data_IF_374274576939
#
_entry.id   IF_374274576939
#
_cell.length_a   1.000
_cell.length_b   1.000
_cell.length_c   1.000
_cell.angle_alpha   90.00
_cell.angle_beta   90.00
_cell.angle_gamma   90.00
#
_symmetry.space_group_name_H-M   'P 1'
#
loop_
_entity.id
_entity.type
_entity.pdbx_description
1 polymer ?
#
# COMPACT_ATOMS: atom_id res chain seq x y z
N UNK A 1 14.02 -37.22 10.73
CA UNK A 1 13.30 -36.57 9.31
C UNK A 1 11.70 -37.26 9.51
N UNK A 2 11.71 -38.20 9.20
CA UNK A 2 10.25 -39.20 8.83
C UNK A 2 9.47 -38.86 9.56
N UNK A 3 9.66 -38.63 10.83
CA UNK A 3 8.80 -38.41 11.63
C UNK A 3 7.91 -37.12 11.65
N UNK A 4 8.48 -36.11 11.26
CA UNK A 4 8.41 -34.72 11.35
C UNK A 4 7.49 -34.48 9.59
N UNK A 5 8.19 -34.96 8.98
CA UNK A 5 6.76 -35.08 7.29
C UNK A 5 6.10 -35.85 7.46
N UNK A 6 5.67 -36.69 8.80
CA UNK A 6 4.44 -37.45 9.17
C UNK A 6 3.15 -36.41 9.34
N UNK A 7 4.18 -35.98 10.93
CA UNK A 7 3.50 -35.00 11.82
C UNK A 7 2.81 -33.80 11.16
N UNK A 8 3.59 -33.56 9.84
CA UNK A 8 3.38 -31.97 8.89
C UNK A 8 2.41 -32.24 8.21
N UNK A 9 2.34 -33.70 7.50
CA UNK A 9 1.16 -34.03 6.86
C UNK A 9 -0.53 -33.88 7.41
N UNK A 10 0.21 -34.83 8.75
CA UNK A 10 -1.00 -34.84 9.69
C UNK A 10 -1.88 -33.54 10.30
N UNK A 11 -0.91 -32.35 10.36
CA UNK A 11 -1.11 -31.15 10.51
C UNK A 11 -0.69 -30.24 9.93
N UNK A 12 -0.66 -29.61 8.83
CA UNK A 12 0.18 -28.64 8.38
C UNK A 12 0.75 -27.29 8.74
N UNK A 13 -0.54 -27.09 9.37
CA UNK A 13 -0.78 -25.58 10.07
C UNK A 13 -0.12 -25.33 11.53
N UNK A 14 0.47 -26.74 11.90
CA UNK A 14 1.16 -26.81 13.57
C UNK A 14 2.14 -25.56 13.62
N UNK A 15 2.11 -24.35 14.26
CA UNK A 15 3.63 -23.82 14.87
C UNK A 15 4.11 -24.41 15.56
N UNK A 16 4.42 -25.36 16.18
CA UNK A 16 5.24 -26.09 16.57
C UNK A 16 5.71 -27.14 15.79
N UNK A 17 5.31 -27.83 15.32
CA UNK A 17 5.39 -28.70 13.85
C UNK A 17 7.03 -28.15 13.26
N UNK A 18 6.53 -26.92 12.89
CA UNK A 18 7.34 -26.13 11.91
C UNK A 18 8.89 -25.03 12.60
N UNK A 19 8.02 -24.99 13.71
CA UNK A 19 9.44 -24.41 15.16
C UNK A 19 10.33 -25.49 15.01
N UNK A 20 9.84 -26.73 15.57
CA UNK A 20 10.55 -27.60 15.63
C UNK A 20 11.86 -28.17 14.38
N UNK A 21 10.87 -28.62 13.16
CA UNK A 21 11.71 -28.63 12.11
C UNK A 21 12.37 -27.81 11.76
N UNK A 22 12.85 -26.50 11.84
CA UNK A 22 13.56 -25.39 11.41
C UNK A 22 15.02 -25.68 13.33
N UNK A 23 14.23 -25.93 13.88
CA UNK A 23 15.16 -26.02 14.90
C UNK A 23 16.10 -27.01 14.49
N UNK A 24 15.52 -28.55 14.50
CA UNK A 24 16.39 -30.02 14.21
C UNK A 24 16.85 -29.40 13.33
N UNK A 25 16.60 -28.65 11.79
CA UNK A 25 17.28 -28.54 10.87
C UNK A 25 18.34 -27.68 11.13
N UNK A 26 18.49 -26.55 11.83
CA UNK A 26 19.61 -25.60 12.10
C UNK A 26 20.69 -26.58 12.90
N UNK A 27 20.42 -27.40 13.70
CA UNK A 27 21.22 -28.34 14.39
C UNK A 27 22.23 -29.42 13.60
N UNK A 28 21.84 -29.71 12.43
CA UNK A 28 22.56 -30.47 11.22
C UNK A 28 24.14 -29.69 10.77
N UNK A 29 24.85 -30.55 10.84
CA UNK A 29 26.20 -30.27 10.54
C UNK A 29 26.45 -30.01 9.32
N UNK A 30 25.73 -30.94 7.89
CA UNK A 30 25.61 -30.77 6.79
C UNK A 30 24.39 -31.32 6.54
N UNK A 31 22.93 -29.69 6.73
CA UNK A 31 22.16 -29.88 5.93
C UNK A 31 21.82 -29.95 4.43
N UNK A 32 20.78 -30.35 4.16
CA UNK A 32 20.64 -30.69 2.92
C UNK A 32 19.41 -29.93 2.18
N UNK A 33 19.60 -28.61 2.16
CA UNK A 33 19.21 -27.17 1.70
C UNK A 33 18.07 -27.59 0.46
N UNK A 34 18.95 -28.30 -0.69
CA UNK A 34 18.06 -28.34 -1.63
C UNK A 34 16.80 -29.63 -1.12
N UNK A 35 17.00 -30.59 -0.89
CA UNK A 35 15.68 -31.61 0.00
C UNK A 35 14.74 -30.91 0.74
N UNK A 36 15.75 -29.86 1.38
CA UNK A 36 14.04 -28.79 2.23
C UNK A 36 13.51 -27.83 1.29
N UNK A 37 14.24 -27.03 0.38
CA UNK A 37 13.40 -26.14 -0.41
C UNK A 37 12.75 -27.15 -0.88
N UNK A 38 12.96 -28.20 -1.51
CA UNK A 38 12.38 -29.54 -2.55
C UNK A 38 10.60 -29.94 -1.90
N UNK A 39 11.17 -29.66 -0.44
CA UNK A 39 9.82 -30.35 0.22
C UNK A 39 8.94 -29.22 1.10
N UNK A 40 9.24 -27.86 0.82
CA UNK A 40 8.53 -26.78 0.74
C UNK A 40 7.88 -26.50 -0.19
N UNK A 41 7.98 -26.77 -1.18
CA UNK A 41 7.68 -26.65 -2.81
C UNK A 41 6.28 -27.49 -2.47
N UNK A 42 6.38 -28.51 -2.40
CA UNK A 42 5.84 -29.80 -2.26
C UNK A 42 4.77 -29.31 -1.26
N UNK A 43 4.65 -28.87 -0.29
CA UNK A 43 3.97 -28.43 0.73
C UNK A 43 2.86 -27.52 0.28
N UNK A 44 3.58 -26.26 -0.33
CA UNK A 44 3.18 -25.09 -1.49
C UNK A 44 2.24 -25.72 -2.30
N UNK A 45 2.57 -26.95 -2.96
CA UNK A 45 1.75 -27.02 -4.27
C UNK A 45 0.50 -28.02 -3.88
N UNK A 46 0.39 -28.37 -2.46
CA UNK A 46 -0.95 -28.76 -1.82
C UNK A 46 -1.61 -27.83 -0.86
N UNK A 47 -0.92 -26.80 -0.28
CA UNK A 47 -1.45 -26.10 -0.02
C UNK A 47 -0.90 -23.90 -0.39
N UNK A 48 -0.50 -23.83 -1.15
CA UNK A 48 -0.47 -22.76 -1.56
C UNK A 48 -0.92 -21.01 -0.58
N UNK A 49 -1.58 -21.51 0.13
CA UNK A 49 -1.51 -20.51 1.36
C UNK A 49 -1.14 -20.75 2.57
N UNK A 50 0.02 -21.85 2.92
CA UNK A 50 0.13 -21.78 4.07
C UNK A 50 1.44 -21.52 4.57
N UNK A 51 1.11 -20.27 4.78
CA UNK A 51 2.44 -19.08 5.73
C UNK A 51 3.59 -19.39 6.37
N UNK A 52 2.92 -20.67 7.24
CA UNK A 52 4.28 -21.43 7.99
C UNK A 52 5.04 -21.85 7.06
N UNK A 53 4.89 -22.38 5.93
CA UNK A 53 5.56 -23.46 4.63
C UNK A 53 6.49 -21.92 4.17
N UNK A 54 5.71 -21.09 4.19
CA UNK A 54 6.54 -19.95 3.47
C UNK A 54 7.47 -19.14 4.29
N UNK A 55 7.12 -19.34 5.40
CA UNK A 55 8.03 -18.61 6.68
C UNK A 55 9.23 -19.53 6.81
N UNK A 56 8.97 -21.13 6.89
CA UNK A 56 9.81 -21.91 6.69
C UNK A 56 11.10 -21.60 5.30
N UNK A 57 10.48 -21.82 4.48
CA UNK A 57 11.02 -21.42 2.72
C UNK A 57 12.06 -20.65 3.29
N UNK A 58 11.52 -18.98 3.49
CA UNK A 58 12.67 -18.02 3.64
C UNK A 58 13.64 -18.45 5.00
N UNK A 59 13.27 -18.86 5.89
CA UNK A 59 14.38 -19.20 6.95
C UNK A 59 15.18 -20.28 6.04
N UNK A 60 15.09 -21.33 5.04
CA UNK A 60 15.75 -22.60 4.23
C UNK A 60 16.90 -21.76 3.30
N UNK A 61 16.31 -20.82 2.80
CA UNK A 61 16.65 -19.73 1.21
C UNK A 61 17.73 -19.20 2.25
N UNK A 62 17.64 -18.33 3.19
CA UNK A 62 18.12 -17.52 3.88
C UNK A 62 19.47 -18.51 4.40
N UNK A 63 19.25 -19.24 5.17
CA UNK A 63 20.36 -20.41 5.16
C UNK A 63 21.66 -21.04 4.78
N UNK A 64 20.42 -21.39 3.55
CA UNK A 64 21.62 -21.95 2.16
C UNK A 64 22.21 -20.54 1.17
N UNK A 65 21.89 -19.44 1.77
CA UNK A 65 22.15 -18.10 0.98
C UNK A 65 21.75 -18.24 -0.68
N UNK A 66 20.74 -18.62 -1.06
CA UNK A 66 20.24 -18.58 -1.82
C UNK A 66 19.70 -16.83 -2.04
N UNK A 67 20.01 -16.77 -3.45
CA UNK A 67 20.08 -15.27 -3.92
C UNK A 67 18.42 -14.86 -4.13
N UNK A 68 18.25 -13.26 -3.53
CA UNK A 68 16.16 -12.89 -3.76
C UNK A 68 15.89 -13.58 -5.36
N UNK A 69 17.06 -13.69 -6.39
CA UNK A 69 16.88 -13.96 -7.94
C UNK A 69 16.55 -15.19 -7.82
N UNK A 70 17.07 -15.92 -7.26
CA UNK A 70 15.93 -17.60 -6.92
C UNK A 70 14.90 -17.91 -6.27
N UNK A 71 14.75 -16.78 -5.33
CA UNK A 71 13.47 -17.08 -5.04
C UNK A 71 12.50 -15.77 -5.65
N UNK A 72 12.92 -15.41 -6.38
CA UNK A 72 11.75 -14.61 -7.62
C UNK A 72 11.44 -15.77 -8.62
N UNK A 73 12.42 -16.20 -9.23
CA UNK A 73 12.11 -17.60 -10.03
C UNK A 73 11.52 -19.01 -9.39
N UNK A 74 11.08 -18.61 -8.41
CA UNK A 74 10.61 -20.07 -7.36
C UNK A 74 8.84 -19.05 -7.50
N UNK A 75 8.75 -17.57 -7.26
CA UNK A 75 7.29 -16.97 -7.03
C UNK A 75 6.90 -17.12 -8.57
N UNK A 76 7.73 -17.00 -9.36
CA UNK A 76 6.88 -17.55 -10.93
C UNK A 76 6.45 -18.85 -11.23
N UNK A 77 7.41 -19.76 -10.65
CA UNK A 77 6.39 -21.24 -11.36
C UNK A 77 5.50 -21.09 -10.28
N UNK A 78 5.12 -20.59 -9.29
CA UNK A 78 4.01 -21.13 -7.96
C UNK A 78 2.80 -19.68 -8.42
N UNK A 79 3.03 -19.08 -9.63
CA UNK A 79 1.93 -18.18 -10.02
C UNK A 79 1.69 -18.77 -11.68
N UNK A 80 2.88 -18.83 -12.36
CA UNK A 80 2.68 -19.69 -13.58
C UNK A 80 1.51 -20.69 -13.38
N UNK A 81 1.55 -21.82 -12.26
CA UNK A 81 0.81 -22.78 -11.64
C UNK A 81 -0.62 -22.56 -11.32
N UNK A 82 -0.61 -21.29 -10.68
CA UNK A 82 -1.59 -20.85 -10.17
C UNK A 82 -1.54 -18.95 -9.68
N UNK A 83 -2.51 -18.58 -11.10
CA UNK A 83 -2.33 -17.02 -10.90
C UNK A 83 -3.25 -16.58 -9.52
N UNK A 84 -4.00 -17.54 -8.71
CA UNK A 84 -5.07 -16.75 -7.91
C UNK A 84 -3.92 -17.17 -6.11
N UNK A 85 -2.49 -17.67 -6.36
CA UNK A 85 -1.68 -17.47 -5.16
C UNK A 85 -1.36 -16.39 -4.25
N UNK A 86 -1.87 -15.83 -3.72
CA UNK A 86 -1.59 -14.53 -3.25
C UNK A 86 -0.47 -14.72 -2.20
N UNK A 87 0.16 -15.79 -1.54
CA UNK A 87 1.24 -15.75 -0.94
C UNK A 87 2.38 -15.65 -1.98
N UNK A 88 2.55 -16.28 -2.89
CA UNK A 88 3.30 -15.65 -4.26
C UNK A 88 3.38 -14.58 -4.47
N UNK A 89 2.42 -13.95 -4.88
CA UNK A 89 2.30 -12.36 -5.55
C UNK A 89 3.13 -11.65 -4.47
N UNK A 90 2.81 -11.20 -3.10
CA UNK A 90 3.06 -11.15 -1.40
C UNK A 90 4.50 -11.29 -1.48
N UNK A 91 4.87 -12.58 -1.97
CA UNK A 91 6.68 -12.80 -1.77
C UNK A 91 7.29 -12.42 -2.61
N UNK A 92 6.69 -11.94 -3.87
CA UNK A 92 7.33 -10.97 -5.22
C UNK A 92 7.36 -9.57 -4.87
N UNK A 93 6.41 -9.10 -4.15
CA UNK A 93 6.20 -7.37 -3.76
C UNK A 93 7.36 -7.16 -2.55
N UNK A 94 8.04 -8.69 -1.75
CA UNK A 94 8.74 -8.02 -0.93
C UNK A 94 10.38 -8.30 -1.37
N UNK A 95 10.32 -9.16 -2.70
CA UNK A 95 11.70 -9.11 -2.99
C UNK A 95 12.10 -8.13 -4.44
N UNK A 96 11.23 -7.48 -5.25
CA UNK A 96 11.59 -6.78 -6.36
C UNK A 96 12.23 -5.52 -5.95
N UNK A 97 11.81 -4.63 -4.60
CA UNK A 97 12.21 -3.62 -4.22
C UNK A 97 13.90 -3.54 -3.79
N UNK A 98 14.49 -4.60 -3.33
CA UNK A 98 15.84 -5.23 -3.37
C UNK A 98 16.55 -5.53 -4.48
N UNK A 99 16.10 -6.34 -5.23
CA UNK A 99 16.49 -6.62 -6.66
C UNK A 99 16.62 -5.39 -7.57
N UNK A 100 15.58 -5.02 -7.19
CA UNK A 100 15.46 -3.82 -8.95
C UNK A 100 15.05 -2.47 -8.41
N UNK A 101 15.93 -2.05 -7.28
CA UNK A 101 15.33 -0.45 -7.12
C UNK A 101 15.50 0.37 -8.23
N UNK A 102 14.55 1.65 -8.08
CA UNK A 102 14.56 2.47 -9.12
C UNK A 102 15.89 3.61 -8.33
N UNK A 103 16.34 4.05 -9.39
CA UNK A 103 17.56 4.67 -8.95
C UNK A 103 17.13 6.36 -8.49
N UNK A 104 15.96 6.59 -8.49
CA UNK A 104 15.37 8.42 -8.70
C UNK A 104 14.71 8.03 -7.66
N UNK A 105 14.40 7.05 -7.00
CA UNK A 105 13.58 6.81 -5.76
C UNK A 105 12.08 7.36 -5.58
N UNK A 106 11.79 7.58 -6.90
CA UNK A 106 10.40 7.60 -7.60
C UNK A 106 9.09 6.41 -7.84
N UNK A 107 9.65 5.35 -7.82
CA UNK A 107 8.55 4.33 -8.26
C UNK A 107 9.29 3.02 -7.07
N UNK A 108 8.39 2.12 -6.74
CA UNK A 108 8.46 1.32 -5.95
C UNK A 108 9.74 0.00 -6.60
N UNK A 109 9.91 -0.10 -7.71
CA UNK A 109 10.98 -0.65 -8.49
C UNK A 109 11.20 -0.26 -9.84
N UNK A 110 12.59 0.15 -10.93
CA UNK A 110 12.94 0.21 -11.58
C UNK A 110 12.13 0.44 -12.88
N UNK A 111 11.91 1.24 -13.61
CA UNK A 111 10.37 1.32 -14.64
C UNK A 111 10.75 0.29 -15.40
N UNK A 112 11.62 -0.69 -16.15
CA UNK A 112 11.25 -1.87 -16.63
C UNK A 112 11.23 -3.13 -15.69
N UNK A 113 11.64 -2.99 -14.94
CA UNK A 113 10.77 -3.70 -13.51
C UNK A 113 9.17 -3.76 -13.90
N UNK A 114 8.46 -2.60 -13.50
CA UNK A 114 7.22 -1.92 -12.86
C UNK A 114 6.10 -2.88 -14.57
N UNK A 115 7.14 -2.27 -15.73
CA UNK A 115 6.53 -2.66 -16.87
C UNK A 115 5.84 -3.87 -16.90
N UNK A 116 7.17 -4.81 -16.80
CA UNK A 116 7.11 -6.21 -17.06
C UNK A 116 5.91 -6.80 -15.90
N UNK A 117 5.86 -6.35 -14.52
CA UNK A 117 4.56 -6.93 -13.64
C UNK A 117 3.58 -6.46 -14.14
N UNK A 118 3.24 -5.33 -14.76
CA UNK A 118 2.20 -5.13 -15.16
C UNK A 118 1.90 -6.07 -16.65
N UNK A 119 2.40 -6.32 -16.86
CA UNK A 119 2.34 -7.24 -18.39
C UNK A 119 1.45 -8.28 -17.82
N UNK A 120 2.83 -8.98 -16.71
CA UNK A 120 1.87 -10.09 -15.63
C UNK A 120 0.89 -10.17 -15.52
N UNK A 121 0.38 -8.77 -14.36
CA UNK A 121 -1.14 -8.40 -14.04
C UNK A 121 -1.82 -8.81 -15.51
N UNK A 122 -1.56 -8.49 -16.39
CA UNK A 122 -2.79 -7.80 -17.41
C UNK A 122 -3.30 -9.68 -17.75
N UNK A 123 -2.15 -10.43 -18.00
CA UNK A 123 -2.14 -12.09 -18.18
C UNK A 123 -3.60 -12.54 -17.06
N UNK A 124 -3.08 -12.11 -16.14
CA UNK A 124 -3.79 -12.42 -14.75
C UNK A 124 -5.48 -12.07 -14.95
N UNK A 125 -5.95 -10.82 -14.64
CA UNK A 125 -6.92 -10.14 -14.89
C UNK A 125 -7.76 -10.48 -16.11
N UNK A 126 -7.29 -10.87 -17.06
CA UNK A 126 -8.27 -11.68 -18.45
C UNK A 126 -8.32 -13.46 -18.11
N UNK A 127 -7.44 -14.20 -17.33
CA UNK A 127 -7.59 -15.32 -16.98
C UNK A 127 -8.29 -15.91 -16.18
N UNK A 128 -8.43 -15.00 -14.94
CA UNK A 128 -8.98 -15.24 -13.54
C UNK A 128 -9.82 -13.86 -13.05
N UNK A 129 -10.27 -12.93 -13.36
CA UNK A 129 -10.64 -11.50 -13.01
C UNK A 129 -11.37 -11.93 -11.59
N UNK A 130 -12.08 -13.14 -10.87
CA UNK A 130 -12.34 -13.04 -9.42
C UNK A 130 -11.28 -13.37 -8.95
N UNK A 131 -10.16 -13.48 -9.11
CA UNK A 131 -8.61 -13.47 -7.86
C UNK A 131 -8.68 -12.15 -8.09
N UNK A 132 -9.00 -12.17 -6.20
CA UNK A 132 -8.37 -10.82 -5.92
C UNK A 132 -6.73 -10.89 -5.82
N UNK A 133 -6.78 -11.88 -5.49
CA UNK A 133 -4.71 -11.73 -5.38
C UNK A 133 -4.06 -10.60 -6.49
N UNK A 134 -4.25 -10.92 -7.87
CA UNK A 134 -3.46 -9.51 -8.85
C UNK A 134 -3.96 -8.80 -8.75
N UNK A 135 -4.98 -8.06 -8.38
CA UNK A 135 -5.82 -7.32 -8.02
C UNK A 135 -5.45 -6.27 -7.29
N UNK A 136 -4.96 -6.88 -5.86
CA UNK A 136 -4.03 -6.72 -4.65
C UNK A 136 -2.81 -6.20 -4.91
N UNK A 137 -2.48 -7.07 -6.05
CA UNK A 137 -0.88 -6.76 -6.06
C UNK A 137 -0.63 -5.88 -6.77
N UNK A 138 -1.87 -5.54 -8.04
CA UNK A 138 -1.70 -4.59 -8.52
C UNK A 138 -1.77 -2.82 -7.92
N UNK A 139 -2.95 -2.94 -6.62
CA UNK A 139 -3.18 -1.94 -6.06
C UNK A 139 -1.86 -1.60 -5.73
N UNK A 140 -1.09 -2.93 -4.83
CA UNK A 140 0.48 -2.31 -4.23
C UNK A 140 1.43 -1.50 -5.48
N UNK A 141 1.50 -2.21 -6.96
CA UNK A 141 1.98 -1.35 -7.63
C UNK A 141 1.78 -0.03 -7.73
N UNK A 142 0.32 0.07 -7.99
CA UNK A 142 0.00 1.41 -8.43
C UNK A 142 0.26 2.59 -7.19
N UNK A 143 0.03 2.02 -5.77
CA UNK A 143 -0.30 3.01 -4.99
C UNK A 143 0.77 3.21 -3.95
N UNK A 144 2.23 2.26 -4.05
CA UNK A 144 2.82 2.73 -3.13
C UNK A 144 4.00 3.31 -3.61
N UNK A 145 3.84 4.32 -2.58
CA UNK A 145 5.27 5.79 -2.92
C UNK A 145 6.19 5.02 -2.09
N UNK A 146 7.64 4.82 -2.35
CA UNK A 146 9.12 4.59 -1.87
C UNK A 146 9.50 5.66 -0.57
N UNK A 147 8.64 6.94 -0.82
CA UNK A 147 8.25 7.93 0.52
C UNK A 147 8.02 7.76 2.06
N UNK A 148 7.02 6.38 1.57
CA UNK A 148 6.60 6.09 3.00
C UNK A 148 7.07 4.47 3.79
N UNK A 149 8.88 4.94 3.98
CA UNK A 149 9.06 4.30 4.55
C UNK A 149 8.87 4.03 5.94
N UNK A 150 8.38 3.44 6.97
CA UNK A 150 8.69 3.05 8.00
C UNK A 150 10.27 3.27 8.28
N UNK A 151 10.34 4.12 9.12
CA UNK A 151 11.84 4.53 9.91
C UNK A 151 12.27 3.35 10.63
N UNK A 152 12.79 2.62 10.64
CA UNK A 152 13.16 1.28 10.89
C UNK A 152 13.85 2.60 12.16
N UNK A 153 14.07 2.64 13.35
CA UNK A 153 14.14 3.16 14.69
C UNK A 153 15.76 2.11 14.90
N UNK A 154 16.62 3.00 14.32
CA UNK A 154 17.97 2.52 14.49
C UNK A 154 18.53 3.93 15.18
N UNK A 155 18.80 3.94 16.70
CA UNK A 155 19.11 5.13 17.68
C UNK A 155 18.62 6.38 17.84
N UNK A 156 17.43 6.15 18.78
CA UNK A 156 17.10 7.40 19.40
C UNK A 156 17.30 7.73 20.73
N UNK A 157 17.43 8.79 20.90
CA UNK A 157 18.29 9.33 22.46
C UNK A 157 17.11 8.80 23.92
N UNK A 158 17.78 8.86 25.06
CA UNK A 158 17.10 8.30 25.71
C UNK A 158 15.47 9.32 26.28
N UNK A 159 15.74 10.62 25.65
CA UNK A 159 14.90 11.20 25.88
C UNK A 159 13.49 11.11 24.79
N UNK A 160 13.36 10.37 23.79
CA UNK A 160 12.35 9.96 23.10
C UNK A 160 12.24 8.50 23.45
N UNK A 161 12.09 8.12 24.21
CA UNK A 161 11.86 6.71 24.63
C UNK A 161 10.42 6.91 25.87
N UNK A 162 10.32 7.87 26.70
CA UNK A 162 9.75 7.83 27.31
C UNK A 162 8.13 8.44 26.18
N UNK A 163 7.77 7.94 25.66
CA UNK A 163 6.56 8.37 24.62
C UNK A 163 5.53 9.12 25.00
N UNK A 164 5.44 8.85 26.21
CA UNK A 164 4.24 9.53 26.98
C UNK A 164 4.34 10.99 27.73
N UNK A 165 6.15 11.29 28.17
CA UNK A 165 6.73 12.31 28.37
C UNK A 165 6.74 13.78 27.26
N UNK A 166 7.50 12.66 26.06
CA UNK A 166 7.50 13.58 24.70
C UNK A 166 5.79 13.98 24.48
N UNK A 167 5.14 13.14 24.51
CA UNK A 167 3.54 13.86 24.10
C UNK A 167 3.30 14.79 24.65
N UNK A 168 3.39 14.80 26.02
CA UNK A 168 3.07 15.85 27.24
C UNK A 168 3.51 16.88 27.25
N UNK A 169 4.90 17.14 26.48
CA UNK A 169 5.72 18.51 26.16
C UNK A 169 5.52 18.93 24.98
N UNK A 170 5.26 18.54 23.54
CA UNK A 170 4.75 18.62 22.53
C UNK A 170 3.44 18.55 22.02
N UNK A 171 2.02 19.14 22.94
CA UNK A 171 0.73 19.21 22.70
C UNK A 171 0.69 20.66 22.28
N UNK A 172 0.31 21.05 21.06
CA UNK A 172 0.23 22.57 20.95
C UNK A 172 -1.29 22.42 20.34
N UNK A 173 -1.85 23.78 20.93
CA UNK A 173 -3.21 23.87 20.83
C UNK A 173 -3.53 24.24 19.18
N UNK A 174 -4.65 24.04 19.32
CA UNK A 174 -5.30 24.84 17.86
C UNK A 174 -7.01 24.86 18.12
N UNK A 175 -7.05 26.29 17.53
CA UNK A 175 -8.24 26.81 17.49
C UNK A 175 -9.22 26.36 16.28
N UNK A 176 -10.47 25.38 16.84
CA UNK A 176 -10.98 24.86 15.77
C UNK A 176 -12.90 25.37 16.12
N UNK A 177 -13.09 26.49 15.29
CA UNK A 177 -14.73 26.60 15.28
C UNK A 177 -14.67 27.91 16.51
N UNK A 178 -13.89 27.98 17.52
CA UNK A 178 -13.59 28.65 18.80
C UNK A 178 -13.56 27.83 19.90
N UNK A 179 -13.76 26.46 19.44
CA UNK A 179 -12.89 25.59 20.60
C UNK A 179 -11.52 25.32 20.74
N UNK A 180 -11.28 25.19 21.34
CA UNK A 180 -9.52 24.74 21.68
C UNK A 180 -9.31 23.07 21.62
N UNK A 181 -8.66 22.81 20.71
CA UNK A 181 -8.35 21.41 20.15
C UNK A 181 -7.27 20.95 20.47
N UNK A 182 -6.42 20.36 21.83
CA UNK A 182 -5.13 20.04 21.57
C UNK A 182 -5.28 19.08 21.16
N UNK A 183 -3.81 18.86 19.53
CA UNK A 183 -3.24 18.41 18.93
C UNK A 183 -1.70 18.08 19.12
N UNK A 184 -1.07 16.79 19.41
CA UNK A 184 -0.38 16.18 19.23
C UNK A 184 0.65 16.06 17.76
N UNK A 185 1.51 17.01 18.10
CA UNK A 185 2.68 17.07 16.90
C UNK A 185 3.44 15.16 17.16
N UNK A 186 3.00 14.70 15.73
CA UNK A 186 3.72 13.65 15.21
C UNK A 186 5.00 13.86 14.56
N UNK A 187 6.53 13.16 14.96
CA UNK A 187 7.85 13.31 14.62
C UNK A 187 6.88 12.76 12.97
N UNK A 188 7.26 13.67 11.71
CA UNK A 188 7.51 13.17 10.42
C UNK A 188 8.38 12.01 10.10
N UNK A 189 7.66 10.85 10.53
CA UNK A 189 9.01 9.19 10.35
C UNK A 189 9.69 9.20 8.82
N UNK A 190 9.08 10.41 7.96
CA UNK A 190 9.25 9.55 6.69
C UNK A 190 10.16 11.07 5.98
N UNK A 191 10.47 11.81 6.71
CA UNK A 191 11.68 13.36 6.06
C UNK A 191 12.70 13.06 7.07
N UNK A 192 13.81 13.61 6.35
CA UNK A 192 15.35 13.75 6.83
C UNK A 192 14.80 14.66 8.25
N UNK A 193 15.75 14.27 8.93
CA UNK A 193 15.83 15.38 10.26
C UNK A 193 16.35 16.50 9.70
N UNK A 194 14.85 17.53 9.42
CA UNK A 194 15.29 19.32 9.83
C UNK A 194 15.25 19.68 11.12
N UNK A 195 16.19 20.12 11.35
CA UNK A 195 16.14 20.39 13.18
C UNK A 195 15.17 21.40 13.08
N UNK A 196 14.28 21.22 13.59
CA UNK A 196 12.83 22.08 13.81
C UNK A 196 12.46 22.87 15.40
N UNK A 197 12.90 24.15 14.66
CA UNK A 197 12.49 25.07 16.23
C UNK A 197 11.03 24.81 16.52
N UNK A 198 11.18 23.86 17.84
CA UNK A 198 9.58 23.93 18.22
C UNK A 198 9.36 24.94 19.36
N UNK A 199 9.98 26.00 19.36
CA UNK A 199 9.23 27.42 20.25
C UNK A 199 8.55 27.84 19.02
N UNK A 200 8.64 28.07 17.74
CA UNK A 200 8.15 28.93 16.56
C UNK A 200 6.94 27.67 16.32
N UNK A 201 6.49 26.83 16.22
CA UNK A 201 5.96 25.86 15.38
C UNK A 201 6.67 25.30 14.43
N UNK A 202 5.87 24.20 14.11
CA UNK A 202 6.19 24.09 12.43
C UNK A 202 4.91 22.93 11.83
N UNK A 203 4.36 23.31 10.29
CA UNK A 203 3.14 22.95 9.46
C UNK A 203 4.10 22.46 8.24
N UNK A 204 4.01 21.25 7.61
CA UNK A 204 4.22 20.75 6.88
C UNK A 204 2.85 20.88 5.18
N UNK A 205 2.86 22.53 5.24
CA UNK A 205 2.60 22.80 4.04
C UNK A 205 2.40 21.83 2.67
N UNK A 206 2.90 21.65 2.29
CA UNK A 206 3.51 20.68 1.31
C UNK A 206 2.87 19.22 1.13
N UNK A 207 3.36 18.99 2.76
CA UNK A 207 2.33 17.21 2.71
C UNK A 207 0.69 17.58 2.42
N UNK A 208 0.53 18.65 3.63
CA UNK A 208 -1.42 18.71 3.74
C UNK A 208 -1.22 19.37 2.16
N UNK A 209 -1.10 20.21 1.30
CA UNK A 209 -1.56 20.36 -0.40
C UNK A 209 -1.26 19.36 -0.43
N UNK A 210 -0.28 17.71 -0.66
CA UNK A 210 -0.46 17.14 -1.55
C UNK A 210 -1.71 15.71 -0.91
N UNK A 211 -1.81 15.92 0.85
CA UNK A 211 -2.72 14.93 1.16
C UNK A 211 -4.36 15.20 0.54
N UNK A 212 -4.89 16.49 0.61
CA UNK A 212 -5.98 17.49 0.23
C UNK A 212 -6.19 17.98 -1.22
N UNK A 213 -5.26 17.09 -2.19
CA UNK A 213 -4.86 17.09 -3.69
C UNK A 213 -5.38 19.02 -3.82
N UNK A 214 -4.32 19.53 -3.62
CA UNK A 214 -4.45 20.75 -3.51
C UNK A 214 -3.28 21.30 -4.63
N UNK A 215 -2.13 20.71 -4.19
CA UNK A 215 -0.64 20.12 -5.19
C UNK A 215 -0.94 19.17 -5.66
N UNK A 216 -0.74 18.52 -5.94
CA UNK A 216 -0.92 17.00 -7.14
C UNK A 216 0.47 16.82 -6.80
N UNK A 217 1.26 15.90 -6.63
CA UNK A 217 2.61 15.20 -6.71
C UNK A 217 2.65 15.16 -8.80
N UNK A 218 3.58 15.55 -9.16
CA UNK A 218 4.13 14.89 -10.95
C UNK A 218 4.21 13.34 -10.37
N UNK A 219 3.92 13.11 -11.94
CA UNK A 219 3.62 11.61 -12.00
C UNK A 219 4.70 11.48 -13.53
N UNK A 220 5.85 10.66 -13.36
CA UNK A 220 6.79 10.41 -13.84
C UNK A 220 6.25 10.24 -15.69
N UNK A 221 6.42 10.46 -16.47
CA UNK A 221 6.15 9.97 -17.93
C UNK A 221 5.87 8.80 -17.83
N UNK A 222 7.32 7.92 -17.42
CA UNK A 222 7.38 6.56 -17.37
C UNK A 222 5.86 5.94 -16.44
N UNK A 223 5.84 6.18 -15.59
CA UNK A 223 4.90 6.00 -14.32
C UNK A 223 3.30 6.31 -15.18
N UNK A 224 3.28 7.66 -15.68
CA UNK A 224 1.90 7.58 -16.52
C UNK A 224 1.31 6.75 -17.78
N UNK A 225 2.89 6.12 -18.59
CA UNK A 225 2.26 5.40 -19.49
C UNK A 225 1.86 3.83 -19.00
N UNK A 226 2.31 3.92 -17.79
CA UNK A 226 2.22 2.37 -17.36
C UNK A 226 0.20 2.21 -16.46
N UNK A 227 0.41 3.28 -15.61
CA UNK A 227 -0.90 3.68 -15.54
C UNK A 227 -1.89 4.48 -16.64
N UNK A 228 -1.68 4.36 -17.27
CA UNK A 228 -2.83 4.46 -18.65
C UNK A 228 -2.79 2.95 -19.32
N UNK A 229 -1.45 2.17 -19.14
CA UNK A 229 -2.36 0.63 -20.01
C UNK A 229 -2.91 0.15 -18.81
N UNK A 230 -2.78 0.43 -17.34
CA UNK A 230 -3.89 -0.37 -16.77
C UNK A 230 -5.55 0.36 -16.85
N UNK A 231 -5.24 1.43 -16.81
CA UNK A 231 -6.54 1.75 -17.13
C UNK A 231 -7.05 1.73 -18.40
N UNK A 232 -6.95 1.15 -19.87
CA UNK A 232 -7.53 0.77 -20.85
C UNK A 232 -7.55 -0.96 -20.25
N UNK A 233 -6.82 -1.65 -19.91
CA UNK A 233 -7.01 -2.87 -19.59
C UNK A 233 -8.29 -3.17 -18.47
N UNK A 234 -8.38 -2.34 -17.65
CA UNK A 234 -9.74 -2.30 -16.86
C UNK A 234 -10.81 -2.16 -17.43
N UNK A 235 -11.07 -0.66 -18.80
CA UNK A 235 -11.94 -0.36 -19.33
C UNK A 235 -12.21 -1.62 -20.20
N UNK A 236 -11.32 -2.34 -20.94
CA UNK A 236 -11.59 -3.47 -21.66
C UNK A 236 -12.33 -4.41 -21.11
N UNK A 237 -11.73 -4.62 -19.54
CA UNK A 237 -12.33 -5.91 -19.13
C UNK A 237 -13.97 -5.52 -18.58
N UNK A 238 -14.55 -4.25 -18.07
CA UNK A 238 -15.29 -3.83 -17.74
C UNK A 238 -16.07 -3.65 -18.79
N UNK A 239 -16.06 -3.53 -19.96
CA UNK A 239 -17.07 -3.53 -21.04
C UNK A 239 -16.80 -4.88 -21.72
N UNK A 240 -16.36 -5.87 -21.60
CA UNK A 240 -16.57 -6.83 -21.74
C UNK A 240 -17.62 -7.82 -20.64
N UNK A 241 -17.40 -7.72 -19.43
CA UNK A 241 -18.03 -8.58 -18.48
C UNK A 241 -19.39 -7.39 -18.20
N UNK A 242 -19.38 -6.29 -19.00
CA UNK A 242 -20.89 -5.85 -18.46
C UNK A 242 -21.82 -6.65 -19.79
N UNK A 243 -21.00 -7.00 -21.39
CA UNK A 243 -21.93 -7.63 -21.92
C UNK A 243 -22.41 -9.30 -21.44
N UNK A 244 -21.24 -9.47 -20.99
CA UNK A 244 -21.54 -10.95 -20.04
C UNK A 244 -22.62 -11.04 -19.02
N UNK A 245 -22.74 -9.71 -18.16
CA UNK A 245 -23.43 -9.73 -16.99
C UNK A 245 -22.98 -10.04 -15.61
N UNK A 246 -21.92 -10.37 -16.06
CA UNK A 246 -21.07 -10.87 -14.55
C UNK A 246 -20.48 -9.86 -13.68
N UNK A 247 -21.90 -8.87 -12.55
CA UNK A 247 -21.97 -7.74 -11.91
C UNK A 247 -20.81 -8.32 -10.58
N UNK A 248 -20.89 -9.42 -10.04
CA UNK A 248 -19.91 -10.18 -9.07
C UNK A 248 -18.76 -9.78 -9.13
N UNK A 249 -18.23 -9.64 -10.46
CA UNK A 249 -16.53 -9.78 -10.79
C UNK A 249 -16.41 -7.98 -11.03
N UNK A 250 -17.47 -7.31 -11.15
CA UNK A 250 -16.80 -5.72 -11.96
C UNK A 250 -16.26 -4.91 -10.90
N UNK A 251 -16.08 -5.35 -9.56
CA UNK A 251 -15.84 -4.74 -8.42
C UNK A 251 -13.89 -4.25 -8.41
N UNK A 252 -13.54 -5.40 -9.12
CA UNK A 252 -12.52 -5.34 -8.89
C UNK A 252 -11.69 -4.24 -10.03
N UNK A 253 -11.93 -4.65 -11.41
CA UNK A 253 -11.37 -3.87 -12.00
C UNK A 253 -11.92 -2.16 -12.41
N UNK A 254 -13.09 -2.16 -11.51
CA UNK A 254 -14.02 -0.37 -11.06
C UNK A 254 -13.19 0.12 -10.12
N UNK A 255 -12.51 -0.79 -9.46
CA UNK A 255 -11.98 -0.36 -8.49
C UNK A 255 -10.16 -0.01 -8.51
N UNK A 256 -9.84 -0.59 -9.43
CA UNK A 256 -8.18 -0.20 -9.71
C UNK A 256 -8.47 0.72 -10.78
N UNK A 257 -9.44 0.91 -11.97
CA UNK A 257 -9.49 1.80 -12.79
C UNK A 257 -9.74 3.34 -11.90
N UNK A 258 -10.27 3.14 -10.89
CA UNK A 258 -10.52 4.33 -9.93
C UNK A 258 -9.23 4.59 -9.23
N UNK A 259 -8.75 4.27 -8.19
CA UNK A 259 -7.41 4.36 -8.06
C UNK A 259 -6.52 4.79 -9.13
N UNK A 260 -6.35 4.29 -10.28
CA UNK A 260 -5.46 4.82 -11.40
C UNK A 260 -5.67 6.22 -11.66
N UNK A 261 -7.07 6.22 -11.90
CA UNK A 261 -7.59 8.11 -11.99
C UNK A 261 -7.04 8.64 -10.75
N UNK A 262 -7.35 8.38 -9.64
CA UNK A 262 -6.76 8.97 -8.20
C UNK A 262 -5.31 8.83 -8.74
N UNK A 263 -4.73 8.35 -9.26
CA UNK A 263 -3.45 8.88 -9.19
C UNK A 263 -2.78 9.47 -10.24
N UNK A 264 -3.32 9.63 -11.49
CA UNK A 264 -2.76 10.18 -12.55
C UNK A 264 -3.59 11.79 -12.84
N UNK A 265 -5.06 11.57 -12.57
CA UNK A 265 -5.45 12.91 -12.90
C UNK A 265 -6.38 13.02 -11.67
N UNK A 266 -6.57 13.31 -10.36
CA UNK A 266 -7.96 13.28 -9.12
C UNK A 266 -8.56 14.39 -9.40
N UNK A 267 -7.96 15.77 -9.94
CA UNK A 267 -8.80 17.17 -10.14
C UNK A 267 -9.79 16.86 -11.35
N UNK A 268 -8.97 16.62 -12.53
CA UNK A 268 -9.81 16.85 -14.22
C UNK A 268 -10.57 15.63 -14.14
N UNK A 269 -10.63 14.49 -13.47
CA UNK A 269 -11.65 13.47 -13.47
C UNK A 269 -12.44 13.40 -11.98
N UNK A 270 -12.63 14.04 -11.78
CA UNK A 270 -13.09 13.96 -9.81
C UNK A 270 -14.83 13.53 -10.34
N UNK A 271 -15.30 14.43 -11.20
CA UNK A 271 -16.90 13.84 -11.09
C UNK A 271 -16.60 11.93 -11.72
N UNK A 272 -15.71 11.66 -12.32
CA UNK A 272 -15.88 9.85 -13.06
C UNK A 272 -15.43 9.19 -11.71
N UNK A 273 -14.33 9.50 -10.64
CA UNK A 273 -14.20 8.98 -9.46
C UNK A 273 -15.27 9.10 -8.76
N UNK A 274 -15.93 10.03 -8.55
CA UNK A 274 -17.12 10.38 -7.73
C UNK A 274 -17.96 9.11 -7.85
N UNK A 275 -18.64 8.97 -9.25
CA UNK A 275 -19.61 8.01 -10.16
C UNK A 275 -19.04 6.58 -9.86
N UNK A 276 -18.33 6.49 -9.99
CA UNK A 276 -17.12 5.03 -9.83
C UNK A 276 -17.56 4.59 -8.54
N UNK A 277 -17.01 5.24 -7.47
CA UNK A 277 -17.14 5.25 -5.42
C UNK A 277 -18.66 4.80 -5.27
N UNK A 278 -19.78 5.52 -6.05
CA UNK A 278 -21.35 5.53 -6.14
C UNK A 278 -21.79 4.32 -6.44
N UNK A 279 -21.12 3.71 -7.61
CA UNK A 279 -21.68 2.61 -8.36
C UNK A 279 -21.44 1.11 -7.31
N UNK A 280 -19.56 1.81 -7.04
CA UNK A 280 -19.38 0.24 -5.86
C UNK A 280 -20.35 0.00 -4.68
N UNK A 281 -20.19 1.31 -3.86
CA UNK A 281 -20.90 1.81 -3.08
C UNK A 281 -22.53 0.86 -3.15
N UNK A 282 -23.19 1.20 -3.89
CA UNK A 282 -24.65 0.72 -4.10
C UNK A 282 -25.10 -0.17 -4.75
N UNK A 283 -24.33 -0.51 -5.60
CA UNK A 283 -24.29 -1.65 -6.83
C UNK A 283 -23.62 -3.04 -6.76
N UNK A 284 -22.69 -2.80 -7.04
CA UNK A 284 -21.50 -3.65 -7.45
C UNK A 284 -20.67 -4.18 -5.98
N UNK A 285 -20.55 -3.10 -5.12
CA UNK A 285 -19.72 -4.21 -3.95
C UNK A 285 -20.48 -3.17 -2.47
N UNK A 286 -21.28 -3.51 -2.40
CA UNK A 286 -22.22 -3.15 -1.07
C UNK A 286 -21.71 -3.31 0.43
N UNK A 287 -20.80 -4.47 0.06
CA UNK A 287 -20.59 -4.77 1.41
C UNK A 287 -19.40 -3.57 1.66
N UNK A 288 -18.65 -3.33 0.99
CA UNK A 288 -17.94 -2.26 1.61
C UNK A 288 -18.53 -0.63 1.25
N UNK A 289 -19.39 -0.27 1.17
CA UNK A 289 -19.88 0.81 1.09
C UNK A 289 -19.32 1.37 1.61
N UNK A 290 -19.45 1.94 3.13
CA UNK A 290 -18.63 2.46 3.68
C UNK A 290 -17.20 3.04 3.69
N UNK A 291 -16.81 2.16 3.16
CA UNK A 291 -15.07 2.56 2.85
C UNK A 291 -15.21 3.43 1.17
N UNK A 292 -16.06 3.44 0.33
CA UNK A 292 -16.12 4.66 -0.42
C UNK A 292 -17.10 5.52 -0.45
N UNK A 293 -17.90 5.60 0.49
CA UNK A 293 -18.81 6.66 0.85
C UNK A 293 -17.70 7.84 1.56
N UNK A 294 -16.59 7.10 2.57
CA UNK A 294 -15.63 7.69 3.08
C UNK A 294 -14.61 8.60 2.61
N UNK A 295 -14.03 7.70 1.35
CA UNK A 295 -13.01 8.20 -0.12
C UNK A 295 -13.82 9.07 -0.54
N UNK A 296 -15.19 9.51 -1.58
CA UNK A 296 -16.11 10.22 -2.34
C UNK A 296 -16.08 10.80 -1.26
N UNK A 297 -16.30 10.80 0.13
CA UNK A 297 -16.47 12.10 1.23
C UNK A 297 -15.10 13.29 1.01
N UNK A 298 -14.13 12.43 1.31
CA UNK A 298 -12.79 13.23 1.59
C UNK A 298 -12.31 13.84 0.26
N UNK A 299 -13.18 13.30 -0.90
CA UNK A 299 -13.02 13.48 -2.66
C UNK A 299 -13.20 15.03 -2.64
N UNK A 300 -14.95 14.88 -2.06
CA UNK A 300 -15.56 16.19 -1.71
C UNK A 300 -14.90 17.15 -1.08
N UNK A 301 -14.41 17.05 0.22
CA UNK A 301 -13.66 17.81 0.87
C UNK A 301 -12.73 18.63 0.20
N UNK A 302 -11.84 17.98 -0.16
CA UNK A 302 -10.64 17.92 -1.11
C UNK A 302 -10.46 18.98 -2.05
N UNK A 303 -11.76 18.87 -2.60
CA UNK A 303 -12.58 19.82 -4.15
C UNK A 303 -12.98 21.22 -3.20
N UNK A 304 -13.58 21.00 -1.89
CA UNK A 304 -14.17 22.06 -1.63
C UNK A 304 -12.62 23.13 -0.57
N UNK A 305 -11.72 22.08 -0.37
CA UNK A 305 -10.41 22.78 0.33
C UNK A 305 -9.99 23.63 -1.09
N UNK A 306 -9.84 23.09 -2.52
CA UNK A 306 -9.40 23.84 -3.56
C UNK A 306 -9.87 24.84 -3.89
N UNK A 307 -11.16 25.30 -3.88
CA UNK A 307 -11.74 26.44 -4.28
C UNK A 307 -11.16 27.68 -3.45
N UNK A 308 -11.37 28.89 -4.05
CA UNK A 308 -10.58 30.09 -3.61
C UNK A 308 -12.43 30.67 -3.31
N UNK A 309 -11.80 31.62 -1.86
CA UNK A 309 -12.71 33.09 -1.29
C UNK A 309 -11.95 34.19 -1.71
N UNK A 310 -12.33 34.61 -2.55
CA UNK A 310 -11.46 35.86 -3.04
C UNK A 310 -10.38 35.31 -3.93
N UNK A 311 -9.28 36.06 -3.47
CA UNK A 311 -7.96 35.50 -4.62
C UNK A 311 -7.05 34.28 -3.47
N UNK A 312 -7.72 34.07 -2.30
CA UNK A 312 -6.79 33.06 -1.69
C UNK A 312 -7.45 31.36 -1.54
N UNK A 313 -7.37 30.55 -1.28
CA UNK A 313 -7.65 28.62 -1.22
C UNK A 313 -7.62 29.10 0.29
N UNK A 314 -9.59 28.28 0.25
CA UNK A 314 -10.26 27.77 1.33
C UNK A 314 -9.04 27.14 1.73
N UNK A 315 -7.84 26.37 2.00
CA UNK A 315 -7.48 25.61 2.65
C UNK A 315 -6.26 26.73 3.68
N UNK A 316 -5.79 27.92 2.89
CA UNK A 316 -5.14 29.02 3.24
C UNK A 316 -5.90 29.64 4.50
N UNK A 317 -6.78 30.04 3.95
CA UNK A 317 -7.82 30.67 5.16
C UNK A 317 -7.83 29.55 6.67
N UNK A 318 -7.75 28.56 6.36
CA UNK A 318 -7.40 27.55 7.48
C UNK A 318 -6.38 27.57 8.19
N UNK A 319 -5.29 28.38 7.54
CA UNK A 319 -3.82 28.46 8.46
C UNK A 319 -3.54 29.92 8.24
N UNK A 320 -3.92 30.53 9.49
CA UNK A 320 -3.69 31.97 9.50
C UNK A 320 -2.46 32.17 10.46
N UNK A 321 -1.69 32.76 10.47
CA UNK A 321 -0.47 33.52 10.80
C UNK A 321 -1.26 34.43 12.19
N UNK A 322 -1.18 33.96 13.28
CA UNK A 322 -1.18 34.67 14.43
C UNK A 322 0.04 35.19 15.31
N UNK A 323 -0.11 36.10 15.60
CA UNK A 323 1.29 36.31 16.66
C UNK A 323 2.54 35.76 16.55
N UNK A 324 2.87 35.60 15.37
CA UNK A 324 4.02 34.51 14.74
C UNK A 324 4.05 33.07 15.05
N UNK A 325 2.71 32.92 15.31
CA UNK A 325 2.60 31.34 15.25
C UNK A 325 1.33 31.00 14.44
N UNK A 326 1.74 29.52 13.97
CA UNK A 326 0.71 29.16 12.93
C UNK A 326 -0.51 28.99 13.54
N UNK A 327 -1.80 29.53 13.75
CA UNK A 327 -2.69 29.13 14.49
C UNK A 327 -3.96 28.59 13.13
N UNK A 328 -4.42 27.39 12.89
CA UNK A 328 -5.53 27.14 12.57
C UNK A 328 -6.86 27.34 12.72
N UNK A 329 -7.66 27.84 12.21
CA UNK A 329 -9.13 28.27 12.13
C UNK A 329 -9.96 27.66 11.03
N UNK A 330 -10.51 26.38 11.58
CA UNK A 330 -11.24 25.50 10.94
C UNK A 330 -12.67 26.14 11.38
N UNK A 331 -13.08 26.41 10.24
CA UNK A 331 -14.86 26.68 10.89
C UNK A 331 -15.38 25.87 9.51
N UNK A 332 -16.12 25.12 9.66
CA UNK A 332 -17.03 24.04 8.66
C UNK A 332 -18.53 24.99 8.22
N UNK A 333 -18.34 25.47 8.82
CA UNK A 333 -19.28 26.49 8.11
C UNK A 333 -19.33 27.57 6.87
N UNK A 334 -17.73 27.80 6.96
CA UNK A 334 -17.19 28.16 5.94
C UNK A 334 -16.68 27.62 5.02
N UNK A 335 -16.39 25.86 4.66
CA UNK A 335 -16.08 25.40 3.92
C UNK A 335 -17.42 24.80 3.53
N UNK A 336 -19.16 25.66 3.90
CA UNK A 336 -19.81 25.04 2.98
C UNK A 336 -20.38 23.54 3.34
N UNK A 337 -19.67 22.73 4.38
CA UNK A 337 -19.87 21.26 4.91
C UNK A 337 -20.66 21.84 6.48
N UNK A 338 -22.14 20.82 6.19
CA UNK A 338 -23.10 20.89 6.98
C UNK A 338 -22.66 19.87 8.06
#
# INVERSE_FOLDING_TARGET
MLFLRMKSKANPKSYYAWFYRLWCFKQLTNPDIAAELAACEKFLNLDGRNFHCWDYRREIAEFGAHSAEEELKFSDRLIDANFSNYSSWHYRASLLPSLFPDPEKQMIVNQQTLYNEYQKLQNAFFTDPEDQSAWIYAEWLLLSDQKKKKCELVSMSSEMMNRKAFRAKNSYRFEIAGELAECQLRPSLSEPYEIIDMERGYVNFEEIYQIYHIRCKPVSEARRHIIEKVMDNCQELLKELEVEQKKEILKWPLLTYTFAILELEPIEMLSTILTNLEELATKVDPQRCQMYEEMAMNLRISQKLREKLGDVHRIDILFRQVSGHVVGELKLDNLGLK
#
